data_IF_718606134612
#
_entry.id   IF_718606134612
#
_cell.length_a   1.000
_cell.length_b   1.000
_cell.length_c   1.000
_cell.angle_alpha   90.00
_cell.angle_beta   90.00
_cell.angle_gamma   90.00
#
_symmetry.space_group_name_H-M   'P 1'
#
loop_
_entity.id
_entity.type
_entity.pdbx_description
1 polymer ?
#
# COMPACT_ATOMS: atom_id res chain seq x y z
N UNK A 1 2.33 28.16 -61.84
CA UNK A 1 2.25 27.15 -61.47
C UNK A 1 1.11 26.82 -59.93
N UNK A 2 -0.19 26.06 -60.25
CA UNK A 2 -1.50 26.34 -59.41
C UNK A 2 -1.23 26.13 -58.10
N UNK A 3 -2.23 27.11 -57.73
CA UNK A 3 -1.78 27.04 -55.92
C UNK A 3 -1.98 25.47 -55.71
N UNK A 4 -3.49 24.76 -56.31
CA UNK A 4 -3.48 23.38 -56.11
C UNK A 4 -2.96 22.36 -56.18
N UNK A 5 -2.00 22.53 -57.09
CA UNK A 5 -0.82 21.83 -57.56
C UNK A 5 0.32 21.88 -56.34
N UNK A 6 0.71 22.74 -56.45
CA UNK A 6 1.76 23.12 -55.22
C UNK A 6 1.19 22.24 -53.63
N UNK A 7 -0.10 22.27 -53.23
CA UNK A 7 -0.66 21.72 -52.35
C UNK A 7 -0.46 20.27 -52.34
N UNK A 8 -1.28 19.30 -53.80
CA UNK A 8 -1.25 17.97 -53.33
C UNK A 8 0.52 17.80 -53.25
N UNK A 9 1.02 18.16 -54.29
CA UNK A 9 2.51 17.75 -53.86
C UNK A 9 3.23 18.10 -52.69
N UNK A 10 2.88 18.76 -52.02
CA UNK A 10 3.21 19.06 -50.82
C UNK A 10 2.31 17.98 -49.71
N UNK A 11 1.52 17.98 -49.79
CA UNK A 11 0.75 16.58 -48.81
C UNK A 11 1.29 15.06 -49.64
N UNK A 12 1.58 15.30 -50.73
CA UNK A 12 1.91 13.89 -51.42
C UNK A 12 3.69 13.48 -50.66
N UNK A 13 4.29 14.43 -50.51
CA UNK A 13 5.96 14.95 -50.04
C UNK A 13 5.50 14.58 -48.31
N UNK A 14 4.89 15.23 -47.88
CA UNK A 14 4.69 15.03 -46.63
C UNK A 14 4.30 13.76 -45.75
N UNK A 15 3.28 13.13 -46.80
CA UNK A 15 2.93 11.59 -46.60
C UNK A 15 4.49 10.78 -46.58
N UNK A 16 4.97 10.59 -47.28
CA UNK A 16 6.70 10.42 -47.62
C UNK A 16 7.14 10.19 -46.71
N UNK A 17 7.07 11.74 -46.51
CA UNK A 17 8.27 12.13 -45.37
C UNK A 17 8.09 12.03 -44.03
N UNK A 18 6.36 11.30 -43.69
CA UNK A 18 6.31 10.79 -42.45
C UNK A 18 6.58 9.23 -42.29
N UNK A 19 7.38 8.47 -43.34
CA UNK A 19 7.86 7.59 -42.78
C UNK A 19 9.22 7.92 -42.13
N UNK A 20 9.22 6.80 -40.89
CA UNK A 20 10.71 6.45 -40.02
C UNK A 20 11.71 6.59 -40.90
N UNK A 21 11.48 5.78 -41.59
CA UNK A 21 12.42 4.86 -42.60
C UNK A 21 13.30 6.58 -43.38
N UNK A 22 12.46 6.93 -44.10
CA UNK A 22 12.67 8.42 -44.72
C UNK A 22 13.26 9.49 -43.77
N UNK A 23 13.12 9.83 -42.93
CA UNK A 23 13.28 10.58 -42.10
C UNK A 23 14.81 10.44 -40.99
N UNK A 24 15.37 9.50 -41.28
CA UNK A 24 16.18 8.43 -40.48
C UNK A 24 17.41 8.43 -41.42
N UNK A 25 17.25 7.67 -43.02
CA UNK A 25 17.91 8.19 -43.97
C UNK A 25 18.14 9.69 -44.27
N UNK A 26 17.21 10.29 -44.22
CA UNK A 26 18.19 11.57 -44.62
C UNK A 26 18.85 12.36 -42.99
N UNK A 27 18.86 11.97 -42.12
CA UNK A 27 19.42 12.49 -40.78
C UNK A 27 20.89 11.91 -41.01
N UNK A 28 20.70 10.24 -41.27
CA UNK A 28 22.07 10.02 -41.24
C UNK A 28 22.89 10.22 -42.26
N UNK A 29 22.23 10.68 -43.59
CA UNK A 29 23.02 11.01 -45.28
C UNK A 29 23.07 12.42 -44.97
N UNK A 30 22.71 13.20 -44.13
CA UNK A 30 22.79 14.53 -43.70
C UNK A 30 24.80 14.56 -42.67
N UNK A 31 24.14 14.00 -41.83
CA UNK A 31 25.72 13.97 -41.08
C UNK A 31 26.32 12.70 -41.60
N UNK A 32 26.55 11.89 -42.79
CA UNK A 32 27.60 11.19 -43.40
C UNK A 32 28.19 12.00 -44.31
N UNK A 33 27.37 12.67 -45.30
CA UNK A 33 27.38 13.68 -45.70
C UNK A 33 27.79 15.24 -45.57
N UNK A 34 27.91 15.38 -44.19
CA UNK A 34 28.11 16.89 -43.88
C UNK A 34 28.87 17.65 -44.30
N UNK A 35 29.90 17.28 -44.87
CA UNK A 35 30.98 18.34 -45.79
C UNK A 35 29.60 19.08 -47.26
N UNK A 36 29.24 18.26 -47.87
CA UNK A 36 28.41 18.55 -48.88
C UNK A 36 27.39 19.56 -48.47
N UNK A 37 26.70 19.20 -47.49
CA UNK A 37 25.69 20.14 -46.59
C UNK A 37 25.83 21.07 -45.98
N UNK A 38 27.19 21.38 -45.32
CA UNK A 38 27.98 22.75 -45.07
C UNK A 38 28.37 23.35 -46.35
N UNK A 39 28.85 23.11 -47.31
CA UNK A 39 29.25 23.84 -48.49
C UNK A 39 28.09 24.26 -49.61
N UNK A 40 26.62 23.75 -49.33
CA UNK A 40 25.58 23.97 -49.57
C UNK A 40 25.24 25.36 -48.87
N UNK A 41 25.00 25.10 -47.44
CA UNK A 41 24.75 26.22 -46.58
C UNK A 41 25.17 27.26 -46.30
N UNK A 42 26.48 27.02 -46.22
CA UNK A 42 27.60 28.12 -45.65
C UNK A 42 28.76 28.33 -46.98
N UNK A 43 29.11 28.13 -48.02
CA UNK A 43 29.95 28.32 -48.50
C UNK A 43 29.41 29.19 -49.70
N UNK A 44 29.86 30.31 -50.39
CA UNK A 44 30.17 31.16 -51.45
C UNK A 44 30.84 30.78 -52.20
N UNK A 45 30.31 31.42 -53.77
CA UNK A 45 31.47 30.76 -55.02
C UNK A 45 32.53 31.41 -54.77
N UNK A 46 33.27 31.99 -54.48
CA UNK A 46 34.44 32.20 -53.52
C UNK A 46 35.02 31.60 -52.70
N UNK A 47 34.33 30.94 -52.10
CA UNK A 47 35.41 29.86 -50.72
C UNK A 47 35.52 28.60 -51.98
N UNK A 48 34.16 28.43 -53.27
CA UNK A 48 34.14 26.95 -53.32
C UNK A 48 35.42 27.44 -54.49
N UNK A 49 35.93 28.20 -55.42
CA UNK A 49 36.60 28.42 -56.11
C UNK A 49 38.49 28.38 -55.57
N UNK A 50 37.84 28.95 -53.90
CA UNK A 50 39.29 29.11 -53.30
C UNK A 50 39.63 27.66 -52.32
N UNK A 51 38.85 26.49 -52.88
CA UNK A 51 38.96 25.11 -52.79
C UNK A 51 39.63 24.53 -53.89
N UNK A 52 39.56 25.14 -54.93
CA UNK A 52 40.18 24.42 -56.27
C UNK A 52 38.83 23.89 -57.56
N UNK A 53 37.35 24.35 -57.01
CA UNK A 53 36.45 23.91 -57.78
C UNK A 53 35.90 24.92 -58.40
N UNK A 54 35.82 24.91 -59.56
CA UNK A 54 34.71 26.08 -60.77
C UNK A 54 33.89 26.05 -59.98
N UNK A 55 32.95 25.11 -59.49
CA UNK A 55 31.58 24.83 -59.25
C UNK A 55 31.08 24.76 -57.90
N UNK A 56 29.91 25.06 -57.69
CA UNK A 56 29.14 23.87 -56.42
C UNK A 56 29.19 22.66 -56.75
N UNK A 57 28.74 22.15 -58.44
CA UNK A 57 28.47 21.21 -58.76
C UNK A 57 29.78 20.41 -59.06
N UNK A 58 30.73 20.62 -59.29
CA UNK A 58 31.90 20.43 -59.40
C UNK A 58 32.48 19.67 -57.62
N UNK A 59 32.40 20.63 -56.85
CA UNK A 59 32.63 20.48 -55.81
C UNK A 59 31.95 19.20 -55.39
N UNK A 60 30.69 19.15 -55.32
CA UNK A 60 30.04 18.04 -54.74
C UNK A 60 29.91 16.21 -55.75
N UNK A 61 30.22 16.70 -57.06
CA UNK A 61 30.77 15.57 -57.99
C UNK A 61 31.61 14.86 -57.39
N UNK A 62 32.91 15.73 -57.35
CA UNK A 62 33.95 15.52 -56.54
C UNK A 62 34.04 15.27 -55.24
N UNK A 63 33.34 15.25 -53.92
CA UNK A 63 32.89 14.68 -53.50
C UNK A 63 32.32 13.34 -53.03
N UNK A 64 31.06 13.08 -53.76
CA UNK A 64 30.49 11.99 -53.93
C UNK A 64 31.65 11.17 -55.21
N UNK A 65 32.70 11.48 -55.61
CA UNK A 65 32.90 10.40 -56.88
C UNK A 65 34.47 10.29 -56.08
N UNK A 66 35.08 11.20 -54.91
CA UNK A 66 36.06 10.56 -53.71
C UNK A 66 35.36 9.42 -52.99
N UNK A 67 34.38 9.76 -52.52
CA UNK A 67 33.64 8.58 -52.41
C UNK A 67 32.95 7.07 -52.57
N UNK A 68 33.26 7.20 -54.39
CA UNK A 68 33.87 6.38 -54.75
C UNK A 68 33.59 5.24 -55.28
N UNK A 69 31.85 4.67 -54.63
CA UNK A 69 31.15 3.62 -54.96
C UNK A 69 29.62 3.50 -55.12
N UNK A 70 29.87 5.05 -55.19
CA UNK A 70 27.94 5.36 -54.89
C UNK A 70 27.32 3.81 -56.61
N UNK A 71 28.13 3.57 -57.71
CA UNK A 71 27.72 2.85 -58.48
C UNK A 71 28.29 1.14 -58.41
N UNK A 72 29.36 0.99 -57.67
CA UNK A 72 30.22 -0.26 -57.88
C UNK A 72 29.48 -0.92 -56.56
N UNK A 73 29.08 -0.59 -55.47
CA UNK A 73 28.73 -0.96 -54.72
C UNK A 73 26.70 -1.63 -54.80
N UNK A 74 26.42 -1.55 -55.27
CA UNK A 74 24.97 -2.38 -55.39
C UNK A 74 25.19 -3.93 -56.11
N UNK A 75 26.22 -4.51 -56.77
CA UNK A 75 26.27 -5.55 -56.81
C UNK A 75 27.52 -6.52 -56.66
N UNK A 76 28.15 -5.79 -56.32
CA UNK A 76 29.49 -7.07 -55.93
C UNK A 76 29.99 -6.14 -54.38
N UNK A 77 29.90 -7.58 -53.97
CA UNK A 77 30.72 -7.55 -52.06
C UNK A 77 30.00 -7.03 -50.73
N UNK A 78 29.87 -7.64 -49.64
CA UNK A 78 29.30 -7.57 -48.76
C UNK A 78 29.88 -6.60 -47.79
N UNK A 79 30.20 -6.23 -47.20
CA UNK A 79 31.24 -5.12 -46.12
C UNK A 79 32.06 -4.18 -46.87
N UNK A 80 31.79 -3.01 -47.30
CA UNK A 80 32.53 -1.55 -47.08
C UNK A 80 31.44 -0.43 -46.79
N UNK A 81 31.94 0.52 -45.97
CA UNK A 81 31.85 1.91 -45.15
C UNK A 81 30.52 2.60 -45.78
N UNK A 82 29.97 2.41 -47.03
CA UNK A 82 28.85 3.62 -47.24
C UNK A 82 27.39 3.10 -47.30
N UNK A 83 27.25 1.87 -47.09
CA UNK A 83 25.78 1.27 -46.65
C UNK A 83 25.28 1.13 -45.16
N UNK A 84 26.39 1.85 -44.42
CA UNK A 84 26.17 2.29 -43.11
C UNK A 84 24.77 2.78 -42.70
N UNK A 85 24.51 4.30 -43.37
CA UNK A 85 23.28 4.66 -43.02
C UNK A 85 22.05 4.17 -42.95
N UNK A 86 22.15 3.47 -44.05
CA UNK A 86 20.80 2.68 -44.40
C UNK A 86 20.74 1.42 -43.70
N UNK A 87 21.64 0.97 -43.14
CA UNK A 87 21.81 -0.43 -42.41
C UNK A 87 21.28 0.20 -41.04
N UNK A 88 21.97 0.94 -40.45
CA UNK A 88 21.65 1.64 -38.80
C UNK A 88 20.16 2.30 -39.27
N UNK A 89 20.17 3.11 -40.03
CA UNK A 89 18.64 3.61 -40.18
C UNK A 89 17.45 1.95 -40.27
N UNK A 90 17.57 0.92 -40.37
CA UNK A 90 17.01 -0.04 -40.43
C UNK A 90 16.91 -0.75 -38.97
N UNK A 91 18.25 -1.15 -38.97
CA UNK A 91 18.43 -1.68 -37.88
C UNK A 91 18.05 -0.54 -36.08
N UNK A 92 17.82 0.90 -36.50
CA UNK A 92 17.22 1.55 -35.26
C UNK A 92 16.01 1.10 -35.52
N UNK A 93 15.27 1.11 -36.77
CA UNK A 93 13.79 1.11 -36.91
C UNK A 93 13.35 -0.59 -36.14
N UNK A 94 13.92 -1.13 -36.61
CA UNK A 94 13.71 -2.57 -36.03
C UNK A 94 13.97 -2.58 -34.76
N UNK A 95 15.33 -2.44 -33.97
CA UNK A 95 15.72 -1.98 -32.83
C UNK A 95 15.16 -1.18 -31.34
N UNK A 96 15.06 -0.45 -31.88
CA UNK A 96 13.60 0.61 -31.17
C UNK A 96 12.95 0.29 -30.40
N UNK A 97 12.25 -0.55 -31.15
CA UNK A 97 10.47 -0.92 -30.52
C UNK A 97 10.57 -2.49 -29.38
N UNK A 98 12.04 -3.01 -29.89
CA UNK A 98 12.22 -3.93 -29.11
C UNK A 98 12.84 -3.30 -27.79
N UNK A 99 13.48 -2.21 -27.47
CA UNK A 99 14.08 -1.48 -26.65
C UNK A 99 13.52 -0.64 -25.94
N UNK A 100 12.59 0.14 -26.30
CA UNK A 100 10.71 0.72 -25.52
C UNK A 100 10.20 -0.30 -24.93
N UNK A 101 9.88 -1.66 -25.92
CA UNK A 101 9.11 -2.34 -25.46
C UNK A 101 9.54 -3.47 -23.85
N UNK A 102 11.46 -3.42 -23.92
CA UNK A 102 11.90 -3.98 -22.63
C UNK A 102 11.93 -2.81 -21.28
N UNK A 103 11.70 -1.62 -21.78
CA UNK A 103 11.53 -0.53 -21.11
C UNK A 103 10.47 -1.21 -20.09
N UNK A 104 9.72 -1.35 -20.93
CA UNK A 104 8.17 -0.87 -20.40
C UNK A 104 7.41 -1.98 -19.56
N UNK A 105 8.31 -3.10 -19.76
CA UNK A 105 8.31 -4.57 -19.17
C UNK A 105 9.21 -4.45 -18.08
N UNK A 106 10.50 -4.01 -18.31
CA UNK A 106 10.68 -3.72 -17.12
C UNK A 106 10.46 -2.55 -15.82
N UNK A 107 9.56 -1.54 -16.20
CA UNK A 107 8.84 -1.10 -15.30
C UNK A 107 7.99 -1.60 -14.69
N UNK A 108 7.19 -2.30 -15.76
CA UNK A 108 5.85 -3.09 -15.11
C UNK A 108 6.81 -3.95 -13.88
N UNK A 109 7.84 -4.71 -13.94
CA UNK A 109 8.23 -5.89 -13.18
C UNK A 109 8.52 -5.05 -12.05
N UNK A 110 9.34 -3.57 -11.74
CA UNK A 110 9.65 -3.18 -10.82
C UNK A 110 8.34 -2.64 -9.69
N UNK A 111 6.90 -2.21 -10.39
CA UNK A 111 6.07 -2.05 -9.78
C UNK A 111 5.00 -2.98 -8.98
N UNK A 112 5.13 -4.71 -9.76
CA UNK A 112 4.60 -5.41 -8.82
C UNK A 112 5.41 -5.60 -8.14
N UNK A 113 6.64 -6.30 -7.67
CA UNK A 113 7.60 -6.30 -6.81
C UNK A 113 7.31 -4.95 -5.69
N UNK A 114 7.15 -3.95 -5.55
CA UNK A 114 7.00 -2.66 -5.00
C UNK A 114 5.72 -2.94 -4.45
N UNK A 115 4.88 -3.31 -5.03
CA UNK A 115 3.22 -3.25 -5.23
C UNK A 115 3.25 -4.77 -4.05
N UNK A 116 3.73 -5.90 -4.28
CA UNK A 116 4.14 -7.04 -3.21
C UNK A 116 4.78 -6.91 -1.64
N UNK A 117 5.71 -5.42 -2.01
CA UNK A 117 6.72 -5.49 -0.87
C UNK A 117 5.90 -4.73 0.43
N UNK A 118 4.68 -3.83 -0.37
CA UNK A 118 3.87 -3.03 0.11
C UNK A 118 2.75 -3.72 1.07
N UNK A 119 2.08 -4.70 0.23
CA UNK A 119 1.18 -5.36 0.80
C UNK A 119 1.90 -6.54 1.88
N UNK A 120 3.21 -6.95 2.12
CA UNK A 120 3.70 -7.54 2.75
C UNK A 120 4.33 -6.78 4.10
N UNK A 121 4.39 -5.67 3.88
CA UNK A 121 4.57 -4.55 5.32
C UNK A 121 2.79 -4.67 6.06
N UNK A 122 2.26 -4.15 5.14
CA UNK A 122 0.99 -3.92 5.91
C UNK A 122 0.16 -5.24 6.01
N UNK A 123 0.61 -6.07 6.20
CA UNK A 123 0.11 -7.54 6.92
C UNK A 123 0.71 -7.56 8.26
N UNK A 124 2.20 -7.52 7.85
CA UNK A 124 3.17 -7.27 9.14
C UNK A 124 2.70 -6.17 10.28
N UNK A 125 2.18 -5.61 9.79
CA UNK A 125 1.62 -4.07 10.95
C UNK A 125 0.77 -4.37 11.54
N UNK A 126 -0.04 -5.03 10.50
CA UNK A 126 -2.00 -5.52 11.37
C UNK A 126 -1.51 -6.65 11.80
N UNK A 127 -0.38 -7.68 11.69
CA UNK A 127 -0.56 -8.75 12.76
C UNK A 127 0.12 -8.16 13.97
N UNK A 128 1.19 -7.22 13.97
CA UNK A 128 1.60 -6.90 15.38
C UNK A 128 0.53 -5.82 15.59
N UNK A 129 -0.48 -5.44 15.20
CA UNK A 129 -1.14 -4.46 15.94
C UNK A 129 -2.74 -5.75 16.61
N UNK A 130 -2.64 -6.73 16.18
CA UNK A 130 -3.66 -7.70 16.29
C UNK A 130 -2.95 -8.29 17.88
N UNK A 131 -1.58 -8.03 17.38
CA UNK A 131 -0.90 -9.14 18.68
C UNK A 131 -1.11 -7.98 19.86
N UNK A 132 -0.96 -6.74 19.55
CA UNK A 132 -1.13 -5.95 20.65
C UNK A 132 -2.71 -5.71 21.50
N UNK A 133 -3.37 -5.83 20.39
CA UNK A 133 -4.80 -5.67 21.10
C UNK A 133 -5.27 -7.38 21.71
N UNK A 134 -4.43 -8.06 21.17
CA UNK A 134 -5.02 -9.67 22.18
C UNK A 134 -4.36 -9.89 23.27
N UNK A 135 -3.51 -8.94 23.58
CA UNK A 135 -2.32 -8.75 24.57
C UNK A 135 -3.27 -8.07 25.77
N UNK A 136 -3.73 -6.83 25.47
CA UNK A 136 -4.97 -5.82 25.89
C UNK A 136 -6.22 -6.54 26.11
N UNK A 137 -6.77 -7.41 25.63
CA UNK A 137 -8.29 -8.04 25.71
C UNK A 137 -7.77 -9.25 26.38
N UNK A 138 -6.60 -9.27 26.82
CA UNK A 138 -6.12 -10.92 27.65
C UNK A 138 -6.25 -10.21 29.06
N UNK A 139 -5.06 -9.04 29.03
CA UNK A 139 -5.11 -8.35 30.25
C UNK A 139 -6.14 -7.51 30.77
N UNK A 140 -7.38 -7.41 30.17
CA UNK A 140 -8.55 -6.98 30.43
C UNK A 140 -9.79 -8.01 30.65
N UNK A 141 -9.51 -9.36 30.54
CA UNK A 141 -10.27 -10.59 30.94
C UNK A 141 -9.87 -11.24 31.79
N UNK A 142 -8.84 -10.90 32.72
CA UNK A 142 -8.36 -11.10 34.05
C UNK A 142 -9.45 -10.85 35.00
N UNK A 143 -10.32 -11.86 35.70
CA UNK A 143 -11.35 -12.23 36.69
C UNK A 143 -10.68 -11.76 37.82
N UNK A 144 -8.83 -11.96 38.36
CA UNK A 144 -8.59 -11.97 39.63
C UNK A 144 -8.54 -10.68 40.03
N UNK A 145 -9.13 -9.20 39.58
CA UNK A 145 -9.70 -8.16 40.07
C UNK A 145 -10.86 -8.58 41.26
N UNK A 146 -11.76 -9.30 40.87
CA UNK A 146 -12.94 -9.90 41.68
C UNK A 146 -12.55 -10.70 42.79
N UNK A 147 -11.24 -11.43 42.83
CA UNK A 147 -10.67 -11.84 43.76
C UNK A 147 -11.12 -11.63 45.32
N UNK A 148 -11.50 -12.33 45.95
CA UNK A 148 -11.93 -11.36 47.64
C UNK A 148 -12.85 -11.63 48.10
N UNK A 149 -13.28 -11.38 49.43
CA UNK A 149 -14.44 -11.09 50.29
C UNK A 149 -15.85 -9.85 49.77
N UNK A 150 -16.39 -10.02 49.33
CA UNK A 150 -17.58 -8.44 49.41
C UNK A 150 -18.75 -8.75 50.14
N UNK A 151 -19.00 -7.87 51.00
CA UNK A 151 -20.13 -7.28 51.68
C UNK A 151 -21.24 -6.76 51.03
N UNK A 152 -22.74 -7.55 51.30
CA UNK A 152 -23.66 -6.56 50.24
C UNK A 152 -24.19 -5.40 51.01
N UNK A 153 -24.51 -4.25 50.99
CA UNK A 153 -24.61 -3.23 51.16
C UNK A 153 -26.24 -2.60 51.54
N UNK A 154 -26.56 -2.95 50.14
CA UNK A 154 -27.67 -2.33 49.50
C UNK A 154 -28.26 -3.31 48.09
N UNK A 155 -29.18 -3.77 48.53
CA UNK A 155 -30.40 -4.84 47.68
C UNK A 155 -31.40 -3.97 47.40
N UNK A 156 -31.83 -3.43 46.20
CA UNK A 156 -33.06 -2.04 46.19
C UNK A 156 -34.07 -2.81 45.28
N UNK A 157 -34.36 -3.83 45.03
CA UNK A 157 -35.31 -4.95 44.30
C UNK A 157 -36.42 -5.99 44.88
N UNK A 158 -35.95 -5.81 46.63
CA UNK A 158 -36.55 -6.97 47.03
C UNK A 158 -37.90 -6.81 48.25
N UNK A 159 -39.13 -6.91 47.89
CA UNK A 159 -39.64 -7.20 49.34
C UNK A 159 -39.34 -8.56 49.72
N UNK A 160 -38.21 -8.59 50.17
CA UNK A 160 -37.50 -9.83 51.22
C UNK A 160 -37.12 -8.83 52.65
N UNK A 161 -37.99 -9.26 53.44
CA UNK A 161 -37.99 -8.52 54.73
C UNK A 161 -36.51 -8.95 55.29
N UNK A 162 -36.10 -7.39 55.27
CA UNK A 162 -34.91 -6.89 55.73
C UNK A 162 -34.74 -6.76 57.34
N UNK A 163 -35.93 -7.46 57.94
CA UNK A 163 -36.34 -7.86 59.39
C UNK A 163 -35.10 -8.22 60.43
N UNK A 164 -34.27 -8.93 59.78
CA UNK A 164 -32.75 -10.08 60.44
C UNK A 164 -31.67 -9.46 60.37
N UNK A 165 -31.55 -8.34 59.88
CA UNK A 165 -30.35 -7.89 59.62
C UNK A 165 -29.04 -8.69 59.16
N UNK A 166 -29.36 -9.99 58.76
CA UNK A 166 -27.98 -10.96 58.43
C UNK A 166 -27.33 -10.15 57.28
N UNK A 167 -25.95 -10.12 57.57
CA UNK A 167 -25.31 -9.48 56.58
C UNK A 167 -24.42 -10.43 55.46
N UNK A 168 -25.15 -10.51 54.26
CA UNK A 168 -24.45 -11.10 53.28
C UNK A 168 -23.26 -11.12 52.72
N UNK A 169 -22.69 -11.69 52.86
CA UNK A 169 -21.06 -11.61 52.16
C UNK A 169 -21.38 -13.02 51.22
N UNK A 170 -19.76 -12.51 50.03
CA UNK A 170 -19.83 -13.22 49.19
C UNK A 170 -18.43 -13.37 49.05
N UNK A 171 -17.86 -14.50 48.41
CA UNK A 171 -16.57 -14.96 48.51
C UNK A 171 -16.18 -15.15 46.91
N UNK A 172 -15.36 -14.07 46.16
CA UNK A 172 -14.87 -14.93 44.59
C UNK A 172 -13.70 -15.31 44.90
N UNK A 173 -13.57 -16.44 43.78
CA UNK A 173 -12.13 -17.11 43.78
C UNK A 173 -12.18 -18.07 42.64
N UNK A 174 -11.19 -17.98 41.26
CA UNK A 174 -10.64 -18.52 40.58
C UNK A 174 -11.96 -18.66 39.21
N UNK A 175 -12.82 -17.27 39.59
CA UNK A 175 -14.21 -17.18 38.73
C UNK A 175 -15.14 -18.01 39.63
N UNK A 176 -15.17 -18.45 40.29
CA UNK A 176 -15.97 -19.06 41.11
C UNK A 176 -16.74 -17.83 42.10
N UNK A 177 -18.16 -17.87 41.95
CA UNK A 177 -18.60 -16.91 43.38
C UNK A 177 -19.67 -17.91 44.29
N UNK A 178 -19.01 -17.72 45.79
CA UNK A 178 -19.66 -18.14 46.64
C UNK A 178 -20.23 -17.16 47.71
N UNK A 179 -21.59 -17.85 48.29
CA UNK A 179 -22.70 -17.16 49.15
C UNK A 179 -21.79 -17.70 50.17
N UNK A 180 -21.77 -16.69 51.45
CA UNK A 180 -21.53 -17.00 52.83
C UNK A 180 -22.97 -16.91 53.65
N UNK A 181 -23.31 -18.28 53.45
CA UNK A 181 -24.69 -18.39 55.08
C UNK A 181 -24.35 -19.13 56.01
N UNK A 182 -24.47 -18.11 57.14
CA UNK A 182 -24.14 -19.07 58.36
C UNK A 182 -23.01 -19.52 58.45
N UNK A 183 -21.86 -19.38 58.20
CA UNK A 183 -20.71 -19.77 57.78
C UNK A 183 -20.50 -20.80 57.11
N UNK A 184 -21.27 -21.21 56.61
CA UNK A 184 -21.63 -22.30 54.93
C UNK A 184 -21.20 -21.57 54.02
N UNK A 185 -19.94 -21.93 53.13
CA UNK A 185 -20.05 -21.90 51.56
C UNK A 185 -20.58 -22.28 50.56
N UNK A 186 -21.33 -21.36 50.13
CA UNK A 186 -21.89 -22.49 49.38
C UNK A 186 -22.01 -21.38 47.47
N UNK A 187 -21.76 -22.59 46.84
CA UNK A 187 -21.13 -22.40 45.38
C UNK A 187 -22.21 -21.74 44.48
N UNK A 188 -22.57 -20.17 44.17
CA UNK A 188 -23.81 -19.81 43.68
C UNK A 188 -23.44 -20.16 41.99
N UNK A 189 -23.04 -19.54 41.34
CA UNK A 189 -22.27 -19.44 40.15
C UNK A 189 -20.82 -19.03 39.61
N UNK A 190 -20.51 -19.72 38.59
CA UNK A 190 -19.25 -19.72 37.59
C UNK A 190 -19.36 -18.19 36.94
N UNK A 191 -18.60 -17.31 37.19
CA UNK A 191 -18.34 -16.42 36.09
C UNK A 191 -17.95 -16.31 34.79
N UNK A 192 -17.76 -16.01 33.90
CA UNK A 192 -17.19 -16.22 32.08
C UNK A 192 -17.67 -15.45 31.27
N UNK A 193 -16.58 -15.25 30.55
CA UNK A 193 -17.18 -13.90 29.69
C UNK A 193 -16.52 -12.88 30.10
N UNK A 194 -15.85 -12.52 31.16
CA UNK A 194 -15.36 -11.53 31.74
C UNK A 194 -14.84 -10.49 30.73
N UNK A 195 -15.08 -9.02 31.34
CA UNK A 195 -14.32 -8.09 30.35
C UNK A 195 -14.86 -6.28 31.71
N UNK A 196 -13.51 -5.89 31.71
CA UNK A 196 -13.13 -4.88 32.33
C UNK A 196 -13.17 -4.14 31.55
N UNK A 197 -13.81 -2.68 31.44
CA UNK A 197 -13.59 -1.57 30.75
C UNK A 197 -12.89 -0.72 31.55
N UNK A 198 -11.41 -0.26 31.45
CA UNK A 198 -10.95 0.29 32.38
C UNK A 198 -10.91 1.91 32.10
N UNK A 199 -11.44 2.69 31.32
CA UNK A 199 -11.91 3.89 30.93
C UNK A 199 -12.68 4.35 31.94
N UNK A 200 -14.35 3.62 31.67
CA UNK A 200 -15.48 3.37 31.95
C UNK A 200 -15.46 2.70 33.13
N UNK A 201 -14.59 1.97 34.06
CA UNK A 201 -14.74 1.18 35.06
C UNK A 201 -15.74 0.09 34.84
N UNK A 202 -16.03 -0.29 34.12
CA UNK A 202 -17.17 -1.20 33.73
C UNK A 202 -17.01 -2.36 33.67
N UNK A 203 -17.28 -3.25 34.37
CA UNK A 203 -17.95 -5.04 34.47
C UNK A 203 -18.27 -5.54 33.87
N UNK A 204 -18.38 -6.64 32.73
CA UNK A 204 -19.14 -7.19 31.97
C UNK A 204 -18.99 -8.50 32.33
N UNK A 205 -19.65 -9.42 33.00
CA UNK A 205 -19.68 -11.29 32.94
C UNK A 205 -21.00 -11.81 32.70
N UNK A 206 -20.69 -13.00 32.21
CA UNK A 206 -21.74 -14.08 32.07
C UNK A 206 -21.60 -14.76 33.39
N UNK A 207 -23.17 -15.12 34.15
CA UNK A 207 -22.97 -16.24 35.17
C UNK A 207 -23.78 -17.26 34.35
N UNK A 208 -23.00 -18.26 34.90
CA UNK A 208 -23.68 -19.67 34.50
C UNK A 208 -24.00 -20.26 36.29
N UNK A 209 -25.04 -20.30 36.30
CA UNK A 209 -25.86 -21.14 37.03
C UNK A 209 -25.91 -22.56 37.03
N UNK A 210 -25.82 -23.76 37.98
CA UNK A 210 -25.32 -24.91 37.97
C UNK A 210 -26.79 -25.77 37.16
N UNK A 211 -27.70 -25.15 37.25
CA UNK A 211 -28.70 -25.08 35.86
C UNK A 211 -28.34 -25.33 34.34
N UNK A 212 -27.04 -24.89 33.96
CA UNK A 212 -26.63 -24.47 32.69
C UNK A 212 -27.49 -23.21 31.92
N UNK A 213 -28.06 -22.72 33.12
CA UNK A 213 -29.30 -21.07 32.21
C UNK A 213 -27.59 -19.74 32.41
N UNK A 214 -27.32 -19.54 31.28
CA UNK A 214 -26.97 -18.30 31.37
C UNK A 214 -27.29 -16.83 30.82
N UNK A 215 -26.91 -16.26 32.04
CA UNK A 215 -27.38 -15.11 32.02
C UNK A 215 -26.24 -14.37 32.46
N UNK A 216 -26.64 -12.68 31.15
CA UNK A 216 -25.64 -11.83 31.17
C UNK A 216 -25.64 -10.62 31.92
N UNK A 217 -25.13 -10.25 32.70
CA UNK A 217 -24.81 -9.40 34.14
C UNK A 217 -24.16 -8.48 33.52
N UNK A 218 -24.18 -7.06 34.04
CA UNK A 218 -23.21 -5.43 34.18
C UNK A 218 -23.30 -5.34 34.90
N UNK A 219 -21.67 -4.76 35.67
CA UNK A 219 -21.46 -4.30 37.13
C UNK A 219 -20.82 -3.15 36.77
N UNK A 220 -20.43 -2.56 37.32
CA UNK A 220 -19.58 -0.97 37.66
C UNK A 220 -18.49 -1.31 38.87
N UNK A 221 -17.56 -1.33 38.51
CA UNK A 221 -16.75 -1.39 39.58
C UNK A 221 -15.87 0.16 40.00
N UNK A 222 -16.23 0.53 40.90
CA UNK A 222 -15.68 1.80 41.58
C UNK A 222 -14.74 1.47 42.49
N UNK A 223 -13.62 2.09 41.86
CA UNK A 223 -12.06 2.57 42.48
C UNK A 223 -11.92 3.43 43.04
N UNK A 224 -12.33 3.79 43.98
CA UNK A 224 -11.84 4.86 44.77
C UNK A 224 -10.33 4.14 45.40
N UNK A 225 -9.58 5.40 45.14
CA UNK A 225 -7.72 4.99 44.97
C UNK A 225 -6.78 4.84 46.45
N UNK A 226 -8.03 3.78 46.86
CA UNK A 226 -7.20 3.12 48.26
C UNK A 226 -8.29 1.99 47.62
N UNK A 227 -7.18 0.89 47.76
CA UNK A 227 -7.64 -1.07 47.65
C UNK A 227 -8.49 -1.52 48.39
N UNK A 228 -8.71 -0.36 49.64
CA UNK A 228 -9.73 -0.46 50.55
C UNK A 228 -11.15 -0.38 50.50
N UNK A 229 -11.87 0.22 49.04
CA UNK A 229 -12.78 1.02 49.14
C UNK A 229 -13.18 0.67 48.09
N UNK A 230 -13.47 -0.56 47.38
CA UNK A 230 -13.54 -1.29 45.78
C UNK A 230 -15.25 -1.14 46.08
N UNK A 231 -15.97 -0.53 45.35
CA UNK A 231 -17.38 -1.09 45.32
C UNK A 231 -17.87 -1.76 44.29
N UNK A 232 -18.75 -2.90 44.12
CA UNK A 232 -18.90 -3.56 42.60
C UNK A 232 -20.97 -3.21 42.69
N UNK A 233 -21.08 -2.12 41.88
CA UNK A 233 -22.62 -2.16 41.49
C UNK A 233 -23.70 -3.21 40.36
N UNK A 234 -24.16 -3.74 41.08
CA UNK A 234 -25.02 -4.50 39.79
C UNK A 234 -26.04 -4.04 39.24
N UNK A 235 -26.00 -3.58 37.76
CA UNK A 235 -27.01 -2.78 37.06
C UNK A 235 -28.11 -4.84 36.36
N UNK A 236 -29.44 -3.78 36.17
CA UNK A 236 -30.04 -4.89 35.50
C UNK A 236 -31.37 -3.48 35.00
N UNK A 237 -31.12 -3.65 33.36
CA UNK A 237 -31.91 -2.38 32.68
C UNK A 237 -31.78 -0.85 33.41
N UNK A 238 -30.41 -1.11 33.36
CA UNK A 238 -29.88 0.16 33.57
C UNK A 238 -30.18 0.68 34.90
N UNK A 239 -30.59 0.20 35.50
CA UNK A 239 -30.70 0.44 37.66
C UNK A 239 -30.52 -0.17 38.61
N UNK A 240 -29.45 0.07 39.08
CA UNK A 240 -29.02 -0.31 40.21
C UNK A 240 -29.54 -1.67 41.05
N UNK A 241 -29.52 -2.53 40.98
CA UNK A 241 -30.19 -3.14 41.85
C UNK A 241 -29.45 -3.28 43.25
N UNK A 242 -28.39 -3.98 43.19
CA UNK A 242 -27.30 -4.55 44.03
C UNK A 242 -25.63 -3.85 44.28
N UNK A 243 -25.59 -3.38 45.43
CA UNK A 243 -24.10 -2.96 46.02
C UNK A 243 -23.07 -3.69 46.78
N UNK A 244 -22.29 -3.97 45.98
CA UNK A 244 -21.25 -4.42 47.35
C UNK A 244 -20.08 -4.35 47.67
N UNK A 245 -19.46 -3.88 48.90
CA UNK A 245 -17.59 -3.41 49.43
C UNK A 245 -17.46 -4.40 49.61
N UNK A 246 -16.15 -4.78 48.73
CA UNK A 246 -14.71 -5.46 48.54
C UNK A 246 -14.41 -5.29 50.39
N UNK A 247 -14.38 -6.48 50.78
CA UNK A 247 -13.80 -6.08 52.52
C UNK A 247 -11.68 -6.18 52.17
N UNK A 248 -11.48 -5.74 52.89
CA UNK A 248 -10.10 -6.06 52.70
C UNK A 248 -9.12 -7.12 54.00
N UNK A 249 -8.31 -8.00 53.08
CA UNK A 249 -8.25 -9.13 54.12
C UNK A 249 -7.02 -8.71 54.40
#
# INVERSE_FOLDING_TARGET
MEPEKISKLLDTLKNRFSSRLIIYFLIYWLIYNWQITVSLLWYDKSQIKASGFNSIFEFISNQLSKDGVWFKLWFIAPINNSCKPLLYAIVSTIFFPILKSGILSFDAFIIVKRNNFISKIKKDELFEENLKLKKQISSVSDSSILNGYWELIEFKESTYDSENGVKRQIYIKDNTWYDLLNDKMEEGFTIIDFYFHPTNLLLVFTKILKSDVKIKYRYRLSLNGNEQNQKLEGFENDKIKVIFNKISN
#
